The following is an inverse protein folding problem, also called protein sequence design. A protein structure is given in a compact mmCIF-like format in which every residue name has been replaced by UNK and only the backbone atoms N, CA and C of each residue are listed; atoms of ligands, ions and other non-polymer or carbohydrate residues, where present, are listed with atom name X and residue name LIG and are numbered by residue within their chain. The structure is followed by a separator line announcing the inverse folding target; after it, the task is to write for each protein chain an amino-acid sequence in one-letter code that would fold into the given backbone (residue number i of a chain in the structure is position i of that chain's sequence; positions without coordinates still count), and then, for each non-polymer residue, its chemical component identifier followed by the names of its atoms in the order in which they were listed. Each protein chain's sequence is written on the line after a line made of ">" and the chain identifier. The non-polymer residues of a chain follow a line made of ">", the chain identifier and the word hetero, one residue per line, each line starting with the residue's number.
data_IF_017867750925
#
_entry.id   IF_017867750925
#
_cell.length_a   1.000
_cell.length_b   1.000
_cell.length_c   1.000
_cell.angle_alpha   90.00
_cell.angle_beta   90.00
_cell.angle_gamma   90.00
#
_symmetry.space_group_name_H-M   'P 1'
#
loop_
_entity.id
_entity.type
_entity.pdbx_description
1 polymer ?
#
# COMPACT_ATOMS: atom_id res chain seq x y z
N UNK A 1 13.40 -15.69 11.91
CA UNK A 1 14.40 -14.57 12.12
C UNK A 1 13.50 -12.90 12.29
N UNK A 2 13.90 -12.47 12.93
CA UNK A 2 13.00 -11.02 13.21
C UNK A 2 13.83 -10.20 12.40
N UNK A 3 13.55 -10.12 10.90
CA UNK A 3 13.98 -8.90 10.14
C UNK A 3 14.08 -7.29 10.37
N UNK A 4 12.50 -7.08 11.20
CA UNK A 4 12.38 -5.96 11.50
C UNK A 4 12.37 -5.90 13.23
N UNK A 5 13.01 -6.18 13.86
CA UNK A 5 13.47 -6.21 15.03
C UNK A 5 13.88 -4.40 15.39
N UNK A 6 12.95 -3.31 16.03
CA UNK A 6 14.07 -2.35 16.21
C UNK A 6 13.63 -1.25 14.68
N UNK A 7 12.79 -2.02 13.88
CA UNK A 7 12.08 -1.20 13.07
C UNK A 7 10.79 -0.52 12.73
N UNK A 8 10.83 0.75 12.75
CA UNK A 8 9.49 1.50 12.75
C UNK A 8 8.92 1.13 11.26
N UNK A 9 7.99 1.01 10.74
CA UNK A 9 7.17 0.72 9.59
C UNK A 9 5.68 1.45 9.55
N UNK A 10 5.20 2.28 8.62
CA UNK A 10 3.87 2.73 8.51
C UNK A 10 3.56 2.00 7.05
N UNK A 11 1.72 1.64 7.94
CA UNK A 11 1.37 0.99 6.44
C UNK A 11 0.06 1.96 6.44
N UNK A 12 -0.25 2.57 5.07
CA UNK A 12 -0.95 3.60 4.88
C UNK A 12 -2.86 2.94 4.70
N UNK A 13 -4.44 3.40 4.99
CA UNK A 13 -4.97 2.23 4.39
C UNK A 13 -5.38 0.53 5.28
N UNK A 14 -5.01 0.98 6.68
CA UNK A 14 -4.88 -0.63 6.68
C UNK A 14 -5.52 -1.12 7.16
N UNK A 15 -6.89 -0.64 7.65
CA UNK A 15 -7.99 -0.72 8.96
C UNK A 15 -8.66 -1.87 8.03
N UNK A 16 -8.33 -2.93 7.30
CA UNK A 16 -9.13 -4.19 6.37
C UNK A 16 -7.90 -4.39 5.46
N UNK A 17 -8.26 -5.73 4.47
CA UNK A 17 -7.77 -6.10 3.40
C UNK A 17 -6.45 -5.83 3.55
N UNK A 18 -5.79 -5.67 1.92
CA UNK A 18 -4.10 -5.91 1.83
C UNK A 18 -3.52 -5.34 3.04
N UNK A 19 -3.72 -4.17 3.18
CA UNK A 19 -2.65 -3.20 4.20
C UNK A 19 -2.99 -4.08 5.51
N UNK A 20 -4.36 -4.49 6.06
CA UNK A 20 -4.17 -5.14 7.69
C UNK A 20 -3.30 -6.13 6.89
N UNK A 21 -3.53 -7.31 6.61
CA UNK A 21 -2.68 -8.39 5.95
C UNK A 21 -0.97 -7.99 5.97
N UNK A 22 -0.30 -7.07 5.27
CA UNK A 22 1.19 -6.33 5.54
C UNK A 22 1.39 -5.57 6.82
N UNK A 23 1.14 -5.45 7.35
CA UNK A 23 0.71 -5.30 9.60
C UNK A 23 0.92 -6.20 10.15
N UNK A 24 0.15 -7.08 9.74
CA UNK A 24 0.22 -8.24 10.43
C UNK A 24 1.12 -8.99 10.31
N UNK A 25 1.82 -9.14 8.86
CA UNK A 25 3.04 -9.75 8.38
C UNK A 25 4.73 -9.17 9.25
N UNK A 26 4.10 -7.55 8.94
CA UNK A 26 5.71 -6.60 9.46
C UNK A 26 5.68 -7.08 10.71
N UNK A 27 4.68 -6.58 11.68
CA UNK A 27 4.41 -7.20 13.21
C UNK A 27 4.68 -8.63 13.51
N UNK A 28 4.64 -9.62 12.66
CA UNK A 28 5.24 -11.02 13.00
C UNK A 28 6.49 -11.03 12.69
N UNK A 29 7.66 -10.21 12.21
CA UNK A 29 8.74 -9.52 11.79
C UNK A 29 9.45 -8.91 13.05
N UNK A 30 8.79 -8.52 13.53
CA UNK A 30 9.44 -8.06 14.82
C UNK A 30 9.02 -6.48 14.58
N UNK A 31 8.65 -5.80 13.72
CA UNK A 31 8.26 -4.52 13.44
C UNK A 31 7.42 -3.89 14.31
N UNK A 32 7.95 -2.91 15.12
CA UNK A 32 7.10 -1.70 15.17
C UNK A 32 5.82 -1.05 14.55
N UNK A 33 4.42 -1.13 14.25
CA UNK A 33 3.76 -0.50 12.98
C UNK A 33 3.29 0.13 13.63
N UNK A 34 2.88 0.87 12.55
CA UNK A 34 1.84 2.10 12.58
C UNK A 34 0.54 1.40 11.39
N UNK A 35 -0.17 2.08 11.97
CA UNK A 35 -1.69 1.34 10.29
C UNK A 35 -2.66 3.30 10.85
N UNK A 36 -2.86 3.32 9.37
CA UNK A 36 -3.73 4.46 9.42
C UNK A 36 -4.56 4.07 8.59
N UNK A 37 -6.01 4.86 8.71
CA UNK A 37 -7.11 5.06 8.09
C UNK A 37 -8.06 6.23 8.23
N UNK A 38 -8.98 6.04 7.94
CA UNK A 38 -10.16 7.09 8.16
C UNK A 38 -10.79 7.37 9.42
N UNK A 39 -11.17 5.85 9.78
CA UNK A 39 -12.00 5.64 10.34
C UNK A 39 -11.73 4.88 12.00
N UNK A 40 -10.83 6.13 12.82
CA UNK A 40 -10.00 5.94 13.79
C UNK A 40 -10.43 4.01 14.66
N UNK A 41 -11.71 4.06 14.73
CA UNK A 41 -12.29 2.98 15.68
C UNK A 41 -11.91 1.57 15.40
N UNK A 42 -12.27 1.86 13.84
CA UNK A 42 -11.75 0.78 13.09
C UNK A 42 -10.49 0.21 12.97
N UNK A 43 -9.21 1.15 12.65
CA UNK A 43 -8.09 1.16 12.96
C UNK A 43 -7.60 0.85 13.76
N UNK A 44 -8.20 1.47 15.47
CA UNK A 44 -8.18 0.82 16.69
C UNK A 44 -8.16 -0.78 16.71
N UNK A 45 -9.42 -1.40 16.03
CA UNK A 45 -9.90 -2.55 16.20
C UNK A 45 -8.71 -3.15 15.62
N UNK A 46 -8.59 -3.61 14.41
CA UNK A 46 -7.94 -4.03 13.76
C UNK A 46 -6.07 -3.81 14.53
N UNK A 47 -5.87 -3.11 14.59
CA UNK A 47 -4.02 -2.88 16.08
C UNK A 47 -4.59 -3.70 17.12
N UNK A 48 -5.73 -3.95 17.47
CA UNK A 48 -5.79 -4.64 18.27
C UNK A 48 -6.10 -6.34 18.26
N UNK A 49 -6.49 -6.13 17.20
CA UNK A 49 -6.86 -7.62 16.74
C UNK A 49 -5.11 -8.59 16.31
N UNK A 50 -4.47 -7.19 15.52
CA UNK A 50 -2.94 -8.06 15.07
C UNK A 50 -1.96 -7.71 16.32
N UNK A 51 -2.39 -7.00 17.19
CA UNK A 51 -1.34 -7.27 18.44
C UNK A 51 -1.88 -6.81 19.63
N UNK A 52 -2.58 -7.42 21.05
CA UNK A 52 -3.69 -7.58 21.76
C UNK A 52 -2.85 -7.09 22.77
N UNK A 53 -1.79 -6.49 23.08
CA UNK A 53 -0.69 -6.05 23.83
C UNK A 53 -0.98 -4.10 23.67
N UNK A 54 -1.28 -3.86 22.29
CA UNK A 54 -0.67 -2.43 21.89
C UNK A 54 0.47 -1.74 22.22
N UNK A 55 1.05 -2.73 22.37
CA UNK A 55 2.77 -2.27 22.92
C UNK A 55 3.67 -1.78 20.95
N UNK A 56 3.34 -2.73 19.94
CA UNK A 56 4.11 -2.52 18.38
C UNK A 56 3.15 -2.61 17.68
N UNK A 57 2.03 -2.69 17.50
CA UNK A 57 0.87 -2.17 16.63
C UNK A 57 -0.08 -0.64 16.94
N UNK A 58 0.28 0.40 16.30
CA UNK A 58 -0.62 1.70 16.77
C UNK A 58 -1.01 2.67 15.44
N UNK A 59 -2.57 2.52 16.39
CA UNK A 59 -3.48 3.09 15.23
C UNK A 59 -3.16 4.87 15.50
N UNK A 60 -3.47 5.48 14.22
CA UNK A 60 -3.33 6.25 13.63
C UNK A 60 -4.82 6.87 12.97
N UNK A 61 -5.54 7.95 13.32
CA UNK A 61 -6.05 8.47 12.04
C UNK A 61 -5.83 9.44 10.64
N UNK A 62 -5.93 9.03 9.92
CA UNK A 62 -5.33 10.14 8.39
C UNK A 62 -5.94 9.28 7.27
N UNK A 63 -6.32 10.70 7.07
CA UNK A 63 -6.98 10.97 5.51
C UNK A 63 -6.43 11.42 4.75
N UNK A 64 -5.68 10.09 3.56
CA UNK A 64 -4.32 10.27 2.83
C UNK A 64 -4.72 11.58 1.93
N UNK A 65 -6.31 11.93 1.35
CA UNK A 65 -6.33 13.35 1.06
C UNK A 65 -6.12 14.93 1.36
N UNK A 66 -5.92 14.77 2.80
CA UNK A 66 -5.47 16.01 3.61
C UNK A 66 -4.45 15.71 3.65
N UNK A 67 -3.24 16.61 2.76
CA UNK A 67 -2.15 16.86 3.10
C UNK A 67 -1.38 17.07 4.74
N UNK A 68 -2.33 18.13 5.38
CA UNK A 68 -2.48 18.05 6.62
C UNK A 68 -1.89 17.17 7.82
N UNK A 69 -2.92 16.23 7.60
CA UNK A 69 -3.43 15.52 8.41
C UNK A 69 -2.46 14.30 7.87
N UNK A 70 -1.84 13.81 6.73
CA UNK A 70 -0.75 13.29 6.40
C UNK A 70 0.67 13.64 7.06
N UNK A 71 0.90 14.77 6.80
CA UNK A 71 1.90 15.76 7.58
C UNK A 71 2.17 15.70 9.19
N UNK A 72 0.59 15.63 10.12
CA UNK A 72 0.78 15.47 10.85
C UNK A 72 0.90 13.44 11.71
N UNK A 73 0.51 12.81 10.77
CA UNK A 73 0.41 12.03 10.81
C UNK A 73 2.32 10.98 11.39
N UNK A 74 2.93 11.39 10.03
CA UNK A 74 4.33 11.60 10.19
C UNK A 74 5.31 12.31 11.36
N UNK A 75 4.54 13.24 11.48
CA UNK A 75 5.08 14.02 13.04
C UNK A 75 4.88 13.30 14.36
N UNK A 76 3.98 12.86 14.25
CA UNK A 76 3.46 11.65 15.33
C UNK A 76 3.74 10.81 15.70
N UNK A 77 4.29 10.24 14.61
CA UNK A 77 5.05 8.83 14.55
C UNK A 77 6.83 9.32 14.92
N UNK A 78 7.48 10.36 14.69
CA UNK A 78 8.81 10.53 14.94
C UNK A 78 8.54 11.35 16.06
N UNK A 79 7.74 11.58 16.82
CA UNK A 79 7.48 12.20 17.65
C UNK A 79 7.49 10.62 19.34
N UNK A 80 6.65 9.66 18.59
CA UNK A 80 6.67 8.38 19.30
C UNK A 80 8.09 7.33 19.68
N UNK A 81 8.57 7.68 18.51
CA UNK A 81 9.52 6.62 18.33
C UNK A 81 11.21 6.89 17.67
N UNK A 82 11.06 8.42 17.17
CA UNK A 82 12.30 8.77 16.86
C UNK A 82 13.31 8.33 15.75
N UNK A 83 12.00 7.79 14.99
CA UNK A 83 12.31 7.33 13.60
C UNK A 83 11.65 6.80 12.79
N UNK A 84 11.47 6.43 11.47
CA UNK A 84 10.37 5.43 10.52
C UNK A 84 11.96 5.18 9.64
N UNK A 85 11.82 3.31 9.31
CA UNK A 85 12.89 2.85 8.45
C UNK A 85 11.61 2.31 7.30
N UNK A 86 10.50 2.33 7.13
CA UNK A 86 10.02 1.60 6.28
C UNK A 86 8.01 2.04 6.06
N UNK A 87 7.84 2.82 4.91
CA UNK A 87 6.59 3.21 4.57
C UNK A 87 5.47 2.49 3.88
N UNK A 88 4.70 2.07 3.42
CA UNK A 88 3.99 1.32 2.60
C UNK A 88 2.53 2.43 2.04
N UNK A 89 2.66 2.76 1.63
CA UNK A 89 1.37 3.67 0.42
C UNK A 89 0.19 2.56 -0.08
N UNK A 90 -0.22 2.21 0.62
CA UNK A 90 -1.35 1.40 0.24
C UNK A 90 -2.98 1.76 0.31
N UNK A 91 -3.34 3.11 1.11
CA UNK A 91 -4.45 3.18 0.96
C UNK A 91 -4.85 3.89 -0.56
N UNK A 92 -6.11 3.22 -1.10
CA UNK A 92 -6.45 3.58 -2.43
C UNK A 92 -8.31 2.90 -2.49
N UNK A 93 -8.36 3.40 -3.02
CA UNK A 93 -10.19 3.46 -3.71
C UNK A 93 -10.24 3.13 -5.41
N UNK A 94 -11.20 2.09 -5.69
CA UNK A 94 -11.32 1.35 -7.44
C UNK A 94 -11.98 2.57 -8.09
N UNK A 95 -12.80 3.57 -6.95
CA UNK A 95 -14.28 4.13 -7.90
C UNK A 95 -15.35 3.02 -8.71
N UNK A 96 -16.00 3.95 -9.28
CA UNK A 96 -17.16 3.12 -10.23
C UNK A 96 -16.37 2.18 -11.19
N UNK A 97 -17.42 0.63 -11.15
CA UNK A 97 -17.12 -0.25 -12.02
C UNK A 97 -18.00 -0.54 -13.31
N UNK A 98 -17.64 -0.54 -14.37
CA UNK A 98 -18.01 -1.19 -15.29
C UNK A 98 -18.58 0.72 -15.93
N UNK A 99 -18.14 1.42 -15.83
CA UNK A 99 -18.03 2.97 -16.15
C UNK A 99 -17.63 3.14 -17.31
N UNK A 100 -18.13 3.74 -18.52
CA UNK A 100 -17.44 4.03 -19.89
C UNK A 100 -16.69 5.37 -19.73
N UNK A 101 -15.63 5.64 -19.67
CA UNK A 101 -14.62 6.86 -19.93
C UNK A 101 -15.71 8.20 -20.00
N UNK A 102 -16.39 7.92 -21.22
CA UNK A 102 -17.26 9.23 -21.59
C UNK A 102 -18.47 9.12 -20.55
N UNK A 103 -18.96 8.26 -19.66
CA UNK A 103 -19.93 8.37 -18.29
C UNK A 103 -19.58 8.73 -17.11
N UNK A 104 -18.19 8.57 -17.00
CA UNK A 104 -17.30 8.66 -15.48
C UNK A 104 -17.90 9.93 -15.10
N UNK A 105 -18.20 9.82 -13.78
CA UNK A 105 -18.68 11.07 -13.10
C UNK A 105 -17.24 11.65 -12.79
N UNK A 106 -17.15 13.17 -12.66
CA UNK A 106 -15.50 14.52 -12.75
C UNK A 106 -15.72 13.81 -11.39
N UNK A 107 -16.43 13.78 -9.68
CA UNK A 107 -15.83 14.03 -8.60
C UNK A 107 -15.55 12.31 -8.33
N UNK A 108 -16.39 11.68 -8.67
CA UNK A 108 -15.25 10.40 -8.62
C UNK A 108 -14.44 10.07 -9.08
N UNK A 109 -14.10 10.54 -10.65
CA UNK A 109 -12.55 10.26 -10.74
C UNK A 109 -11.10 11.28 -9.86
N UNK A 110 -11.89 12.55 -9.72
CA UNK A 110 -10.84 13.31 -8.55
C UNK A 110 -11.11 12.47 -7.48
N UNK A 111 -12.10 11.91 -6.83
CA UNK A 111 -12.05 11.01 -5.67
C UNK A 111 -10.92 9.81 -5.00
N UNK A 112 -10.45 9.30 -6.56
CA UNK A 112 -9.66 8.03 -7.01
C UNK A 112 -8.58 8.90 -7.19
N UNK A 113 -8.20 10.12 -8.07
CA UNK A 113 -6.93 10.49 -8.15
C UNK A 113 -6.45 11.31 -6.85
N UNK A 114 -6.92 12.05 -6.24
CA UNK A 114 -6.79 12.56 -4.75
C UNK A 114 -6.31 11.12 -3.79
N UNK A 115 -7.26 9.94 -3.45
CA UNK A 115 -6.88 9.04 -2.88
C UNK A 115 -5.63 8.26 -3.68
N UNK A 116 -5.65 7.60 -4.35
CA UNK A 116 -4.76 6.92 -5.07
C UNK A 116 -3.37 7.43 -5.91
N UNK A 117 -3.34 8.32 -5.87
CA UNK A 117 -1.95 9.18 -6.40
C UNK A 117 -1.83 10.47 -5.90
N UNK A 118 -2.47 11.47 -5.68
CA UNK A 118 -2.01 12.80 -4.67
C UNK A 118 -2.08 12.16 -2.82
N UNK A 119 -2.54 11.32 -2.10
CA UNK A 119 -2.62 10.43 -1.34
C UNK A 119 -1.17 9.70 -1.32
N UNK A 120 -0.39 9.18 -2.23
CA UNK A 120 0.51 8.54 -2.78
C UNK A 120 1.66 9.66 -2.73
N UNK A 121 1.45 10.55 -3.08
CA UNK A 121 2.50 11.68 -3.21
C UNK A 121 2.95 12.76 -1.91
N UNK A 122 1.38 12.53 -0.97
CA UNK A 122 1.79 13.44 0.52
C UNK A 122 2.35 12.10 1.09
N UNK A 123 2.33 10.97 0.62
CA UNK A 123 3.34 9.90 1.76
C UNK A 123 4.60 10.23 1.43
N UNK A 124 5.00 10.08 0.07
CA UNK A 124 6.74 10.34 -0.49
C UNK A 124 6.55 11.76 0.30
N UNK A 125 6.00 12.94 -0.10
CA UNK A 125 6.54 14.14 0.55
C UNK A 125 6.65 14.66 1.87
N UNK A 126 6.03 13.75 2.78
CA UNK A 126 6.51 13.74 4.43
C UNK A 126 7.23 12.54 4.96
N UNK A 127 7.16 11.30 4.11
CA UNK A 127 7.65 9.85 4.77
C UNK A 127 9.23 10.08 3.76
N UNK A 128 9.71 10.16 3.06
CA UNK A 128 11.07 10.65 2.66
C UNK A 128 11.66 11.43 3.84
N UNK A 129 11.53 12.80 4.26
CA UNK A 129 12.38 13.38 5.39
C UNK A 129 12.48 12.86 6.21
N UNK A 130 11.66 12.10 7.04
CA UNK A 130 11.33 11.02 8.28
C UNK A 130 12.24 9.92 7.98
N UNK A 131 12.44 9.00 6.97
CA UNK A 131 13.32 8.09 6.53
C UNK A 131 14.92 8.71 6.89
N UNK A 132 14.96 9.70 6.06
CA UNK A 132 16.21 10.38 6.06
C UNK A 132 16.74 10.39 6.93
N UNK A 133 16.18 11.14 8.06
CA UNK A 133 16.24 11.07 9.72
C UNK A 133 16.70 9.92 9.94
N UNK A 134 16.46 9.33 9.54
CA UNK A 134 16.86 7.53 10.74
C UNK A 134 17.75 6.95 9.15
N UNK A 135 18.67 7.54 8.91
CA UNK A 135 19.52 7.18 7.85
C UNK A 135 19.37 6.34 6.91
N UNK A 136 18.15 6.61 5.89
CA UNK A 136 17.30 5.94 5.28
C UNK A 136 16.19 5.01 4.96
N UNK A 137 15.97 4.15 3.71
CA UNK A 137 14.77 3.41 4.67
C UNK A 137 14.59 2.89 3.67
N UNK A 138 13.02 2.03 2.91
CA UNK A 138 12.39 1.56 2.00
C UNK A 138 10.99 1.86 2.00
N UNK A 139 10.14 2.28 0.82
CA UNK A 139 9.00 2.32 0.69
C UNK A 139 8.21 1.74 -0.40
N UNK A 140 7.37 1.21 -0.06
CA UNK A 140 6.77 0.21 -0.96
C UNK A 140 5.08 1.05 -1.50
N UNK A 141 5.05 1.36 -2.92
CA UNK A 141 3.72 1.89 -3.45
C UNK A 141 3.08 1.05 -4.00
N UNK A 142 1.62 0.60 -3.30
CA UNK A 142 0.79 -0.04 -3.83
C UNK A 142 0.25 0.08 -5.43
N UNK A 143 0.15 -0.25 -6.50
CA UNK A 143 -0.07 -0.22 -7.57
C UNK A 143 -1.04 -1.40 -7.72
N UNK A 144 -0.94 -1.92 -8.90
CA UNK A 144 -2.15 -3.01 -9.30
C UNK A 144 -1.33 -3.73 -10.88
N UNK A 145 -1.98 -4.72 -10.68
CA UNK A 145 -2.01 -5.04 -12.71
C UNK A 145 -2.25 -4.04 -13.35
N UNK A 146 -3.65 -3.19 -12.73
CA UNK A 146 -3.96 -2.27 -13.80
C UNK A 146 -2.61 -0.28 -13.26
N UNK A 147 -1.91 -1.29 -13.01
CA UNK A 147 -0.28 0.17 -12.91
C UNK A 147 0.29 -0.64 -14.93
N UNK A 148 0.38 -1.37 -15.06
CA UNK A 148 0.77 -2.04 -16.37
C UNK A 148 -0.07 -2.49 -17.41
N UNK A 149 -1.25 -2.79 -17.43
CA UNK A 149 -2.52 -3.17 -18.32
C UNK A 149 -3.77 -2.28 -18.06
N UNK A 150 -4.66 -2.29 -19.26
CA UNK A 150 -5.56 -1.36 -19.11
C UNK A 150 -6.84 -2.67 -18.89
N UNK A 151 -8.03 -2.11 -18.30
CA UNK A 151 -9.38 -2.58 -17.92
C UNK A 151 -10.15 -1.89 -17.96
N UNK A 152 -11.41 -2.39 -19.28
CA UNK A 152 -12.35 -1.29 -19.34
C UNK A 152 -13.55 -1.11 -18.37
N UNK A 153 -13.62 0.12 -18.29
CA UNK A 153 -15.24 0.40 -17.02
C UNK A 153 -14.44 0.82 -15.63
N UNK A 154 -12.72 0.70 -15.65
CA UNK A 154 -12.35 1.33 -14.34
C UNK A 154 -11.23 2.41 -14.77
N UNK A 155 -11.62 3.04 -15.80
CA UNK A 155 -10.17 4.37 -16.51
C UNK A 155 -10.00 4.89 -15.12
N UNK A 156 -10.19 5.51 -13.89
CA UNK A 156 -9.54 6.64 -12.83
C UNK A 156 -8.83 5.57 -12.36
N UNK A 157 -9.02 4.17 -12.25
CA UNK A 157 -8.29 3.64 -11.26
C UNK A 157 -7.16 3.23 -11.89
N UNK A 158 -7.26 2.67 -13.33
CA UNK A 158 -5.91 2.69 -14.12
C UNK A 158 -5.08 3.72 -14.36
N UNK A 159 -5.95 4.82 -14.80
CA UNK A 159 -4.60 6.17 -14.74
C UNK A 159 -3.89 5.98 -13.14
N UNK A 160 -4.66 6.30 -12.37
CA UNK A 160 -3.78 6.31 -10.86
C UNK A 160 -3.11 5.06 -10.56
N UNK A 161 -3.33 4.08 -11.16
CA UNK A 161 -2.13 3.06 -10.53
C UNK A 161 -0.72 3.15 -11.74
N UNK A 162 -1.18 3.61 -13.10
CA UNK A 162 0.11 3.69 -13.91
C UNK A 162 0.67 5.22 -13.51
N UNK A 163 0.22 6.08 -13.30
CA UNK A 163 0.40 7.24 -12.24
C UNK A 163 1.48 6.86 -11.17
N UNK A 164 1.02 6.23 -10.04
CA UNK A 164 1.94 5.16 -8.97
C UNK A 164 3.11 4.61 -9.14
N UNK A 165 3.09 4.20 -10.45
CA UNK A 165 4.83 3.53 -11.26
C UNK A 165 5.53 4.91 -11.53
N UNK A 166 4.74 5.80 -12.00
CA UNK A 166 5.56 7.26 -12.71
C UNK A 166 6.08 7.37 -11.53
N UNK A 167 5.45 8.34 -10.37
CA UNK A 167 6.09 8.97 -8.76
C UNK A 167 7.37 7.59 -8.02
N UNK A 168 6.61 6.51 -7.93
CA UNK A 168 7.52 5.26 -8.25
C UNK A 168 9.45 5.66 -8.27
N UNK A 169 9.36 5.13 -9.74
CA UNK A 169 10.74 5.82 -10.36
C UNK A 169 10.91 7.00 -9.84
N UNK A 170 10.66 8.35 -10.36
CA UNK A 170 11.15 9.17 -10.01
C UNK A 170 11.69 9.60 -8.53
N UNK A 171 10.51 9.59 -7.63
CA UNK A 171 11.32 9.34 -6.47
C UNK A 171 12.65 8.55 -6.03
N UNK A 172 12.73 7.07 -6.93
CA UNK A 172 13.60 6.06 -6.81
C UNK A 172 14.79 6.56 -7.02
N UNK A 173 14.98 7.88 -8.15
CA UNK A 173 16.39 8.19 -8.67
C UNK A 173 16.47 9.66 -7.94
N UNK A 174 15.26 10.08 -7.56
CA UNK A 174 16.00 11.17 -6.79
C UNK A 174 16.41 11.02 -5.29
N UNK A 175 16.02 9.55 -4.61
CA UNK A 175 16.90 9.57 -3.02
C UNK A 175 17.60 8.13 -3.16
N UNK A 176 17.85 7.55 -4.18
CA UNK A 176 18.82 6.50 -3.95
C UNK A 176 20.21 6.37 -3.30
N UNK A 177 20.51 7.82 -3.89
CA UNK A 177 22.08 8.22 -3.52
C UNK A 177 22.15 8.49 -1.74
N UNK A 178 20.88 8.40 -1.76
CA UNK A 178 20.77 9.31 0.14
C UNK A 178 19.97 7.43 1.18
N UNK A 179 20.36 6.73 0.42
CA UNK A 179 19.92 5.42 0.57
C UNK A 179 18.54 5.19 1.41
N UNK A 180 17.60 5.63 0.37
CA UNK A 180 16.23 5.54 0.40
C UNK A 180 15.49 4.62 -1.05
N UNK A 181 14.98 3.42 -0.80
CA UNK A 181 14.57 2.78 -2.05
C UNK A 181 13.40 2.88 -2.33
N UNK A 182 12.64 2.84 -3.22
CA UNK A 182 11.40 3.06 -3.57
C UNK A 182 10.76 2.06 -4.58
N UNK A 183 10.14 1.41 -4.11
CA UNK A 183 9.73 -0.06 -5.44
C UNK A 183 7.74 0.37 -5.39
N UNK A 184 7.31 -0.41 -6.41
CA UNK A 184 5.66 -0.78 -6.54
C UNK A 184 5.32 -2.27 -6.82
N UNK A 185 4.36 -2.43 -5.62
CA UNK A 185 4.27 -3.87 -6.46
C UNK A 185 2.52 -4.04 -6.78
N UNK A 186 2.02 -4.69 -8.07
CA UNK A 186 1.06 -4.87 -8.52
C UNK A 186 0.25 -6.06 -8.41
N UNK A 187 -0.62 -6.19 -7.00
CA UNK A 187 -1.27 -7.33 -7.13
C UNK A 187 -2.56 -7.26 -8.20
N UNK A 188 -2.79 -8.90 -8.20
CA UNK A 188 -3.93 -9.19 -9.00
C UNK A 188 -5.16 -9.17 -8.02
N UNK A 189 -6.24 -10.26 -8.45
CA UNK A 189 -6.79 -9.83 -7.48
C UNK A 189 -6.71 -10.83 -6.18
N UNK A 190 -7.04 -9.55 -5.02
CA UNK A 190 -6.56 -10.54 -3.72
C UNK A 190 -7.83 -10.97 -3.09
N UNK A 191 -8.22 -12.21 -2.35
CA UNK A 191 -9.06 -13.09 -1.22
C UNK A 191 -8.83 -11.67 -0.01
N UNK A 192 -9.55 -10.53 0.11
CA UNK A 192 -9.70 -9.62 1.02
C UNK A 192 -11.43 -9.62 1.55
N UNK A 193 -11.63 -9.65 2.94
CA UNK A 193 -13.02 -8.98 3.56
C UNK A 193 -14.00 -8.75 2.25
N UNK A 194 -13.39 -7.75 1.46
CA UNK A 194 -14.81 -7.25 0.62
C UNK A 194 -14.77 -7.64 -0.48
N UNK A 195 -13.80 -8.50 -0.92
CA UNK A 195 -14.27 -9.33 -1.84
C UNK A 195 -15.02 -10.76 -1.97
N UNK A 196 -14.98 -11.27 -0.11
CA UNK A 196 -15.51 -12.50 -0.04
C UNK A 196 -16.78 -12.00 0.01
N UNK A 197 -17.29 -10.75 0.12
CA UNK A 197 -18.94 -10.52 0.13
C UNK A 197 -19.33 -10.81 -1.22
N UNK A 198 -18.74 -10.94 -2.17
CA UNK A 198 -19.04 -10.35 -3.54
C UNK A 198 -19.94 -11.96 -3.91
N UNK A 199 -20.55 -12.04 -4.96
CA UNK A 199 -21.21 -13.32 -5.36
C UNK A 199 -20.04 -14.11 -5.67
N UNK A 200 -20.42 -15.90 -5.81
CA UNK A 200 -19.05 -16.48 -5.89
C UNK A 200 -19.00 -16.75 -7.37
N UNK A 201 -20.01 -17.10 -8.00
CA UNK A 201 -19.81 -16.47 -9.55
C UNK A 201 -18.83 -15.60 -9.80
N UNK A 202 -18.91 -14.09 -9.57
CA UNK A 202 -18.04 -13.20 -9.48
C UNK A 202 -16.77 -13.76 -8.94
N UNK A 203 -16.61 -14.43 -7.62
CA UNK A 203 -15.34 -14.49 -7.32
C UNK A 203 -14.37 -15.76 -7.90
N UNK A 204 -15.07 -16.51 -8.47
CA UNK A 204 -14.51 -17.59 -9.61
C UNK A 204 -14.59 -17.02 -10.76
N UNK A 205 -15.14 -15.84 -11.16
CA UNK A 205 -14.90 -15.17 -12.58
C UNK A 205 -13.18 -14.73 -12.27
N UNK A 206 -13.09 -13.84 -11.46
CA UNK A 206 -11.66 -13.66 -10.73
C UNK A 206 -10.65 -14.33 -10.96
N UNK A 207 -11.13 -15.52 -9.88
CA UNK A 207 -9.99 -16.29 -9.63
C UNK A 207 -9.55 -16.53 -11.04
N UNK A 208 -10.89 -16.97 -12.27
CA UNK A 208 -10.21 -17.65 -13.27
C UNK A 208 -9.60 -16.91 -14.52
N UNK A 209 -9.30 -15.62 -14.16
CA UNK A 209 -8.96 -14.58 -15.06
C UNK A 209 -7.17 -14.63 -14.92
N UNK A 210 -6.94 -15.09 -13.96
CA UNK A 210 -5.06 -15.88 -13.36
C UNK A 210 -4.77 -17.09 -13.90
N UNK A 211 -3.76 -16.95 -14.56
CA UNK A 211 -2.93 -18.42 -14.62
C UNK A 211 -2.90 -19.56 -13.81
N UNK A 212 -2.85 -19.41 -12.44
CA UNK A 212 -2.98 -19.43 -11.47
C UNK A 212 -4.58 -20.04 -10.75
N UNK A 213 -5.46 -19.75 -11.40
CA UNK A 213 -6.76 -20.26 -11.24
C UNK A 213 -7.21 -19.93 -9.70
N UNK A 214 -6.95 -19.08 -8.93
CA UNK A 214 -6.86 -18.19 -7.98
C UNK A 214 -6.52 -16.96 -7.77
N UNK A 215 -7.40 -16.34 -6.57
CA UNK A 215 -6.75 -15.05 -6.24
C UNK A 215 -5.86 -15.61 -4.82
N UNK A 216 -5.34 -14.29 -5.20
CA UNK A 216 -3.93 -14.14 -4.18
C UNK A 216 -4.68 -14.36 -2.94
N UNK A 217 -3.78 -14.60 -2.14
CA UNK A 217 -3.91 -14.49 -0.33
C UNK A 217 -3.40 -13.14 -0.39
N UNK A 218 -3.80 -12.36 1.64
CA UNK A 218 -3.33 -11.16 1.78
C UNK A 218 -1.84 -11.35 2.38
N UNK A 219 -1.54 -12.97 2.40
CA UNK A 219 -0.06 -13.17 3.03
C UNK A 219 0.90 -12.95 1.61
N UNK A 220 0.38 -13.65 0.51
CA UNK A 220 1.03 -13.67 -0.89
C UNK A 220 1.54 -12.07 -0.74
N UNK A 221 1.07 -11.08 -0.94
CA UNK A 221 1.50 -9.50 -0.96
C UNK A 221 1.93 -8.93 -0.17
N UNK A 222 1.58 -9.84 1.21
CA UNK A 222 2.47 -8.95 2.19
C UNK A 222 3.63 -9.76 2.14
N UNK A 223 3.74 -10.99 1.58
CA UNK A 223 5.61 -11.36 1.99
C UNK A 223 6.38 -10.72 1.03
N UNK A 224 5.77 -10.21 -0.25
CA UNK A 224 6.56 -9.35 -1.41
C UNK A 224 6.82 -8.29 -0.78
N UNK A 225 5.84 -7.26 -0.38
CA UNK A 225 6.19 -5.82 0.80
C UNK A 225 7.22 -6.03 1.82
N UNK A 226 6.95 -7.17 2.55
CA UNK A 226 8.09 -7.08 3.52
C UNK A 226 9.52 -7.57 2.76
N UNK A 227 9.40 -8.67 1.87
CA UNK A 227 10.84 -8.68 1.49
C UNK A 227 11.33 -7.27 0.49
N UNK A 228 10.49 -6.40 -0.15
CA UNK A 228 10.60 -4.89 -0.58
C UNK A 228 11.69 -4.12 0.60
N UNK A 229 10.74 -4.27 1.65
CA UNK A 229 11.08 -3.36 3.10
C UNK A 229 12.43 -3.82 3.60
N UNK A 230 13.03 -4.91 3.31
CA UNK A 230 13.89 -5.90 3.85
C UNK A 230 14.88 -5.50 3.48
N UNK A 231 16.36 -5.49 3.97
CA UNK A 231 17.89 -5.20 3.43
C UNK A 231 18.30 -6.70 2.24
N UNK A 232 17.30 -7.73 2.32
CA UNK A 232 17.41 -8.86 2.10
C UNK A 232 17.20 -8.18 0.12
N UNK A 233 16.32 -6.95 -0.21
CA UNK A 233 15.91 -6.55 -1.60
C UNK A 233 17.01 -4.78 -1.49
N UNK A 234 17.86 -5.06 -0.92
CA UNK A 234 19.17 -4.42 -0.96
C UNK A 234 19.21 -3.20 -2.50
N UNK A 235 19.45 -4.11 -3.62
CA UNK A 235 19.46 -3.46 -4.56
C UNK A 235 18.47 -3.43 -5.86
N UNK A 236 17.45 -3.21 -5.38
CA UNK A 236 16.15 -3.32 -5.88
C UNK A 236 15.69 -1.45 -5.36
N UNK A 237 15.52 -0.75 -6.78
CA UNK A 237 15.13 0.43 -6.71
C UNK A 237 14.02 0.49 -8.10
N UNK A 238 13.14 1.85 -7.83
CA UNK A 238 12.11 1.87 -8.89
C UNK A 238 12.16 0.56 -9.51
N UNK A 239 11.62 -0.33 -9.51
CA UNK A 239 10.81 -1.49 -10.18
C UNK A 239 9.52 -2.00 -10.23
N UNK A 240 9.08 -2.68 -10.62
CA UNK A 240 7.12 -2.94 -10.06
C UNK A 240 7.20 -4.31 -10.16
N UNK A 241 6.80 -5.00 -8.89
CA UNK A 241 6.86 -6.65 -8.94
C UNK A 241 5.55 -7.12 -8.73
N UNK A 242 4.88 -7.57 -9.86
CA UNK A 242 3.73 -8.30 -10.11
C UNK A 242 3.77 -9.62 -8.89
N UNK A 243 2.31 -9.26 -8.76
CA UNK A 243 1.86 -10.44 -7.56
C UNK A 243 0.74 -10.98 -7.89
N UNK A 244 0.11 -11.47 -9.07
CA UNK A 244 -0.91 -11.86 -9.56
C UNK A 244 -1.50 -12.81 -10.50
N UNK A 245 -0.64 -13.51 -9.95
CA UNK A 245 -1.06 -15.15 -10.48
C UNK A 245 -0.14 -15.78 -12.28
N UNK A 246 0.28 -14.16 -12.67
CA UNK A 246 0.76 -14.74 -14.32
C UNK A 246 -0.57 -14.00 -15.12
N UNK A 247 -1.26 -13.01 -14.14
CA UNK A 247 -2.10 -12.38 -14.93
C UNK A 247 -1.64 -11.56 -16.19
N UNK A 248 -0.19 -10.78 -16.03
CA UNK A 248 -0.20 -10.02 -17.04
C UNK A 248 1.03 -10.37 -17.46
N UNK A 249 1.63 -11.48 -17.59
CA UNK A 249 2.21 -12.97 -18.60
C UNK A 249 1.54 -12.97 -19.87
N UNK A 250 0.65 -12.49 -19.76
CA UNK A 250 -0.67 -13.35 -20.66
C UNK A 250 -0.73 -12.46 -21.79
#
# INVERSE_FOLDING_TARGET
>A
MSYFEGKTVLVTGAATGVGEGVAQRLYQAGATVFISGRQLEQVKKTAYTIDPTGEKVIALQADMTSPEQVKSMFETILAQTGALHGLVNNAGITGPHNTSIVDYNIDDWKAVMDTDINGVFYGLKYGIPALLRSGGGSIVNLSSTNGIVGIAGISAYTAAKHAVLGITRSAALEFAHQGIRVNAIGPGYVDTPRMQQLPNEVRQWMASTHPMKRMATRKEVANMVAFLLSDESSFSTGAFYAVDGGYTAQ
#
